data_IF_499279623095
#
_entry.id   IF_499279623095
#
_cell.length_a   1.000
_cell.length_b   1.000
_cell.length_c   1.000
_cell.angle_alpha   90.00
_cell.angle_beta   90.00
_cell.angle_gamma   90.00
#
_symmetry.space_group_name_H-M   'P 1'
#
loop_
_entity.id
_entity.type
_entity.pdbx_description
1 polymer ?
#
# COMPACT_ATOMS: atom_id res chain seq x y z
N UNK A 1 -2.73 22.53 4.95
CA UNK A 1 -2.58 21.18 5.08
C UNK A 1 -1.92 21.00 4.40
N UNK A 2 -0.61 20.65 3.55
CA UNK A 2 -0.03 20.34 2.10
C UNK A 2 -0.32 18.58 2.33
N UNK A 3 -0.73 17.99 1.07
CA UNK A 3 -0.77 16.54 0.87
C UNK A 3 0.50 16.19 1.06
N UNK A 4 0.71 14.83 1.81
CA UNK A 4 1.80 14.34 2.21
C UNK A 4 1.96 13.13 1.47
N UNK A 5 3.01 13.61 0.30
CA UNK A 5 3.46 13.03 -0.74
C UNK A 5 4.12 11.59 -0.13
N UNK A 6 5.33 12.35 0.73
CA UNK A 6 6.21 11.19 1.59
C UNK A 6 5.63 9.90 2.06
N UNK A 7 4.40 10.05 2.53
CA UNK A 7 3.86 9.36 3.32
C UNK A 7 2.91 8.31 1.43
N UNK A 8 2.20 9.01 0.91
CA UNK A 8 1.96 7.94 -0.04
C UNK A 8 2.83 7.69 -0.92
N UNK A 9 4.26 7.90 -1.13
CA UNK A 9 5.24 6.92 -1.74
C UNK A 9 5.76 6.30 -1.13
N UNK A 10 5.54 6.31 0.25
CA UNK A 10 6.56 5.14 1.21
C UNK A 10 4.84 3.87 1.40
N UNK A 11 3.27 4.06 1.46
CA UNK A 11 2.74 3.54 1.02
C UNK A 11 2.56 2.60 -0.12
N UNK A 12 2.56 3.42 -1.34
CA UNK A 12 2.67 2.87 -2.73
C UNK A 12 3.81 1.40 -2.66
N UNK A 13 4.54 1.89 -2.22
CA UNK A 13 5.99 0.55 -2.13
C UNK A 13 5.65 -0.21 -1.14
N UNK A 14 5.02 0.07 -0.16
CA UNK A 14 5.15 -1.34 0.60
C UNK A 14 3.60 -2.40 -0.01
N UNK A 15 2.69 -1.63 -0.64
CA UNK A 15 1.82 -2.30 -1.56
C UNK A 15 2.36 -3.14 -2.79
N UNK A 16 2.68 -2.03 -3.31
CA UNK A 16 4.09 -2.69 -4.60
C UNK A 16 4.62 -4.18 -3.98
N UNK A 17 5.19 -4.32 -3.19
CA UNK A 17 6.21 -5.32 -2.25
C UNK A 17 5.45 -6.22 -1.72
N UNK A 18 4.59 -5.62 -1.35
CA UNK A 18 3.42 -6.98 -0.85
C UNK A 18 1.87 -7.82 -1.42
N UNK A 19 1.61 -6.77 -2.51
CA UNK A 19 0.73 -7.47 -3.52
C UNK A 19 1.41 -7.18 -4.75
N UNK A 20 2.28 -7.16 -5.11
CA UNK A 20 3.08 -7.03 -6.61
C UNK A 20 2.10 -5.67 -7.12
N UNK A 21 2.08 -5.00 -7.00
CA UNK A 21 1.35 -3.78 -7.75
C UNK A 21 2.16 -2.96 -8.40
N UNK A 22 2.18 -2.76 -9.86
CA UNK A 22 3.05 -2.25 -10.99
C UNK A 22 2.54 -0.40 -10.47
N UNK A 23 3.49 0.05 -11.01
CA UNK A 23 3.08 1.50 -10.92
C UNK A 23 2.01 2.30 -11.18
N UNK A 24 1.76 1.55 -12.59
CA UNK A 24 0.51 2.02 -12.69
C UNK A 24 -1.04 1.68 -12.17
N UNK A 25 -0.91 0.18 -11.81
CA UNK A 25 -1.84 -0.16 -10.78
C UNK A 25 -2.14 0.95 -9.30
N UNK A 26 -1.03 1.59 -8.99
CA UNK A 26 -1.26 2.06 -7.95
C UNK A 26 -1.58 4.03 -8.06
N UNK A 27 -1.27 4.21 -9.84
CA UNK A 27 -1.29 5.40 -10.26
C UNK A 27 -3.08 5.69 -10.57
N UNK A 28 -3.76 4.28 -10.52
CA UNK A 28 -5.32 4.33 -10.83
C UNK A 28 -5.98 4.25 -9.71
N UNK A 29 -5.40 4.06 -8.57
CA UNK A 29 -5.85 3.75 -6.57
C UNK A 29 -5.80 5.39 -6.33
N UNK A 30 -7.52 5.75 -6.07
CA UNK A 30 -7.18 7.16 -4.97
C UNK A 30 -7.21 6.65 -3.20
N UNK A 31 -6.75 7.77 -3.27
CA UNK A 31 -6.29 8.05 -1.65
C UNK A 31 -6.70 6.88 -0.37
N UNK A 32 -8.04 6.76 -0.36
CA UNK A 32 -8.64 6.13 0.27
C UNK A 32 -8.28 4.22 -0.16
N UNK A 33 -8.32 4.24 -1.38
CA UNK A 33 -8.07 2.63 -1.45
C UNK A 33 -6.57 2.47 -1.45
N UNK A 34 -5.95 2.98 -1.54
CA UNK A 34 -4.23 3.05 -1.08
C UNK A 34 -4.59 2.59 0.78
N UNK A 35 -5.02 3.43 1.55
CA UNK A 35 -5.46 3.22 2.57
C UNK A 35 -5.62 1.68 3.26
N UNK A 36 -6.92 1.61 2.05
CA UNK A 36 -7.75 0.52 2.62
C UNK A 36 -6.55 -0.69 2.63
N UNK A 37 -6.01 -0.70 1.32
CA UNK A 37 -4.79 -1.90 0.91
C UNK A 37 -3.57 -1.98 1.85
N UNK A 38 -3.33 -0.76 2.27
CA UNK A 38 -2.16 -0.49 3.62
C UNK A 38 -2.65 -1.10 4.70
N UNK A 39 -4.18 -0.99 5.24
CA UNK A 39 -4.65 -1.73 6.65
C UNK A 39 -5.07 -3.12 5.76
N UNK A 40 -4.56 -4.00 5.13
CA UNK A 40 -4.77 -4.93 4.47
C UNK A 40 -3.38 -6.02 5.08
N UNK A 41 -2.27 -5.01 3.81
CA UNK A 41 -0.85 -5.42 4.18
C UNK A 41 -0.49 -5.58 5.92
N UNK A 42 -1.11 -4.45 6.70
CA UNK A 42 -0.46 -4.55 8.17
C UNK A 42 -0.96 -5.73 8.54
N UNK A 43 -2.60 -5.78 8.68
CA UNK A 43 -3.27 -7.20 8.69
C UNK A 43 -2.65 -8.45 8.75
N UNK A 44 -2.14 -8.73 7.50
CA UNK A 44 -1.53 -9.98 7.19
C UNK A 44 -0.15 -10.08 7.78
N UNK A 45 1.05 -8.97 8.23
CA UNK A 45 1.73 -8.82 9.09
C UNK A 45 1.87 -9.31 10.15
N UNK A 46 0.86 -8.20 10.83
CA UNK A 46 0.33 -9.11 11.99
C UNK A 46 0.06 -10.33 12.17
N UNK A 47 -0.86 -10.96 11.62
CA UNK A 47 -1.05 -12.15 11.51
C UNK A 47 0.03 -13.35 10.60
N UNK A 48 1.15 -12.56 10.97
CA UNK A 48 2.67 -13.85 10.37
C UNK A 48 2.49 -14.34 8.98
N UNK A 49 1.31 -13.91 8.29
CA UNK A 49 1.68 -14.32 6.92
C UNK A 49 2.96 -14.23 5.73
N UNK A 50 3.53 -15.75 5.51
CA UNK A 50 4.90 -15.96 5.23
C UNK A 50 4.10 -15.93 3.37
N UNK A 51 4.26 -14.70 3.01
CA UNK A 51 4.88 -15.08 0.78
C UNK A 51 5.51 -15.77 1.17
N UNK A 52 4.97 -17.87 0.63
CA UNK A 52 5.64 -18.63 0.32
C UNK A 52 6.84 -18.40 -0.91
#
# INVERSE_FOLDING_TARGET
MAFDWEAFYQAAADLAWWFGFSPGDLDGLSPDEIVAWQRQANRQIKAKYSKL
#
